data_IF_526360556678
#
_entry.id   IF_526360556678
#
_cell.length_a   1.000
_cell.length_b   1.000
_cell.length_c   1.000
_cell.angle_alpha   90.00
_cell.angle_beta   90.00
_cell.angle_gamma   90.00
#
_symmetry.space_group_name_H-M   'P 1'
#
loop_
_entity.id
_entity.type
_entity.pdbx_description
1 polymer ?
#
# COMPACT_ATOMS: atom_id res chain seq x y z
N UNK A 1 -27.20 -1.24 7.15
CA UNK A 1 -26.31 -2.66 8.05
C UNK A 1 -25.13 -2.48 7.13
N UNK A 2 -23.96 -1.62 7.96
CA UNK A 2 -22.82 -2.72 7.46
C UNK A 2 -22.42 -3.96 7.53
N UNK A 3 -22.86 -4.51 6.05
CA UNK A 3 -21.61 -6.01 6.52
C UNK A 3 -20.42 -5.82 6.35
N UNK A 4 -20.17 -6.66 8.24
CA UNK A 4 -18.63 -6.07 8.68
C UNK A 4 -17.90 -7.38 8.01
N UNK A 5 -17.28 -7.35 6.68
CA UNK A 5 -16.42 -7.55 6.43
C UNK A 5 -15.25 -7.59 6.72
N UNK A 6 -14.70 -6.38 7.26
CA UNK A 6 -13.58 -5.92 7.64
C UNK A 6 -13.70 -5.86 9.07
N UNK A 7 -12.47 -6.50 9.70
CA UNK A 7 -12.42 -6.67 11.34
C UNK A 7 -11.87 -5.13 11.73
N UNK A 8 -10.79 -4.94 11.26
CA UNK A 8 -9.91 -3.58 11.34
C UNK A 8 -9.40 -3.17 9.94
N UNK A 9 -8.95 -1.88 9.94
CA UNK A 9 -8.30 -1.19 8.88
C UNK A 9 -7.23 -0.36 9.22
N UNK A 10 -6.25 -0.30 8.41
CA UNK A 10 -5.11 1.02 8.79
C UNK A 10 -5.17 1.56 8.33
N UNK A 11 -3.66 2.92 7.87
CA UNK A 11 -2.67 3.29 6.90
C UNK A 11 -1.70 2.76 6.89
N UNK A 12 -0.64 3.38 6.21
CA UNK A 12 0.78 3.24 5.32
C UNK A 12 1.29 4.29 5.82
N UNK A 13 2.17 5.04 5.60
CA UNK A 13 3.35 6.19 5.47
C UNK A 13 2.63 7.24 6.12
N UNK A 14 1.87 7.31 7.05
CA UNK A 14 0.93 9.27 7.61
C UNK A 14 1.98 8.98 8.25
N UNK A 15 2.14 10.15 8.59
CA UNK A 15 3.62 11.29 8.89
C UNK A 15 2.45 11.79 10.43
N UNK A 16 2.85 12.45 11.01
CA UNK A 16 1.77 13.47 12.58
C UNK A 16 0.80 13.61 11.86
N UNK A 17 0.49 14.83 11.08
CA UNK A 17 -0.26 16.04 10.49
C UNK A 17 -0.77 15.28 9.90
N UNK A 18 -0.76 14.35 9.01
CA UNK A 18 -1.82 13.78 8.35
C UNK A 18 -2.73 12.67 9.28
N UNK A 19 -1.92 11.67 9.97
CA UNK A 19 -2.42 10.73 11.10
C UNK A 19 -3.66 11.81 11.95
N UNK A 20 -3.37 12.81 12.41
CA UNK A 20 -4.39 13.98 13.42
C UNK A 20 -5.28 14.02 12.38
N UNK A 21 -4.85 14.74 10.83
CA UNK A 21 -6.13 14.99 10.56
C UNK A 21 -6.89 14.05 9.83
N UNK A 22 -6.58 12.30 9.73
CA UNK A 22 -7.28 11.32 9.50
C UNK A 22 -8.37 10.96 10.71
N UNK A 23 -7.49 10.92 11.35
CA UNK A 23 -7.78 10.58 13.09
C UNK A 23 -8.97 11.52 13.84
N UNK A 24 -8.91 12.95 13.11
CA UNK A 24 -10.30 13.22 13.28
C UNK A 24 -11.59 13.45 12.62
N UNK A 25 -11.14 13.23 11.54
CA UNK A 25 -11.97 13.08 10.30
C UNK A 25 -12.98 12.03 10.29
N UNK A 26 -11.88 10.56 10.62
CA UNK A 26 -12.49 9.60 10.70
C UNK A 26 -14.02 9.04 11.55
N UNK A 27 -14.80 8.54 11.01
CA UNK A 27 -15.60 7.89 11.95
C UNK A 27 -15.50 6.46 12.15
N UNK A 28 -14.12 5.77 11.98
CA UNK A 28 -13.73 4.43 12.38
C UNK A 28 -11.74 4.97 12.49
N UNK A 29 -11.42 5.01 13.41
CA UNK A 29 -10.05 4.82 13.52
C UNK A 29 -9.04 4.06 13.23
N UNK A 30 -7.77 4.54 12.43
CA UNK A 30 -7.06 3.42 11.62
C UNK A 30 -6.53 2.75 13.09
N UNK A 31 -6.18 1.41 12.83
CA UNK A 31 -6.26 0.22 13.71
C UNK A 31 -4.16 0.51 13.99
N UNK A 32 -3.77 0.89 12.77
CA UNK A 32 -2.29 0.39 12.71
C UNK A 32 -1.77 1.20 11.04
N UNK A 33 -0.64 1.65 12.01
CA UNK A 33 0.02 2.95 10.94
C UNK A 33 1.01 2.17 10.22
N UNK A 34 1.54 1.70 9.39
CA UNK A 34 2.84 1.20 8.42
C UNK A 34 3.72 1.78 8.10
N UNK A 35 5.07 1.98 9.03
CA UNK A 35 6.07 3.18 8.30
C UNK A 35 6.91 2.42 7.84
N UNK A 36 7.18 3.05 6.68
CA UNK A 36 8.45 2.51 5.76
C UNK A 36 9.67 2.74 6.26
N UNK A 37 10.58 2.15 6.92
CA UNK A 37 11.87 2.61 7.38
C UNK A 37 13.08 2.84 6.41
N UNK A 38 12.71 2.62 4.72
CA UNK A 38 13.63 3.05 4.13
C UNK A 38 13.89 5.06 3.85
N UNK A 39 12.58 5.11 4.70
CA UNK A 39 12.18 6.64 4.34
C UNK A 39 12.79 7.80 5.89
N UNK A 40 12.59 7.03 7.02
CA UNK A 40 12.48 7.19 8.08
C UNK A 40 13.82 6.13 8.67
N UNK A 41 14.85 6.48 9.36
CA UNK A 41 15.51 5.93 10.33
C UNK A 41 15.06 5.92 11.32
N UNK A 42 14.65 6.92 12.25
CA UNK A 42 14.05 7.46 13.23
C UNK A 42 12.57 8.37 13.66
N UNK A 43 11.97 6.88 14.04
CA UNK A 43 10.21 7.59 14.05
C UNK A 43 10.55 8.48 14.94
N UNK A 44 9.77 9.99 14.63
CA UNK A 44 10.01 11.10 15.77
C UNK A 44 8.88 10.65 16.75
N UNK A 45 9.41 11.22 18.19
CA UNK A 45 8.51 10.99 19.44
C UNK A 45 7.41 11.44 19.26
N UNK A 46 7.31 12.32 18.86
CA UNK A 46 5.91 12.93 18.91
C UNK A 46 4.67 12.27 18.46
N UNK A 47 5.09 11.56 17.34
CA UNK A 47 4.38 10.69 16.45
C UNK A 47 4.17 9.55 17.14
N UNK A 48 5.05 8.93 17.86
CA UNK A 48 5.41 7.11 18.99
C UNK A 48 4.35 7.85 19.84
N UNK A 49 4.79 9.05 20.42
CA UNK A 49 3.44 9.38 21.61
C UNK A 49 2.15 9.53 21.16
N UNK A 50 1.51 9.83 19.87
CA UNK A 50 0.60 10.04 19.50
C UNK A 50 -0.42 8.45 19.51
N UNK A 51 0.51 7.65 18.73
CA UNK A 51 0.05 6.42 18.17
C UNK A 51 -0.30 5.64 19.50
N UNK A 52 0.77 5.62 20.68
CA UNK A 52 0.40 5.26 22.12
C UNK A 52 -1.08 5.54 22.55
N UNK A 53 -0.95 6.82 22.85
CA UNK A 53 -1.98 7.72 23.35
C UNK A 53 -3.75 7.22 22.94
N UNK A 54 -3.76 7.09 21.30
CA UNK A 54 -4.67 6.82 20.48
C UNK A 54 -4.96 5.09 20.11
N UNK A 55 -3.98 4.20 21.04
CA UNK A 55 -3.96 2.63 20.64
C UNK A 55 -4.37 2.15 19.30
N UNK A 56 -3.20 3.23 18.82
CA UNK A 56 -2.99 2.51 17.16
C UNK A 56 -1.55 2.23 17.14
N UNK A 57 -1.60 0.73 16.69
CA UNK A 57 -0.90 0.07 16.28
C UNK A 57 0.58 0.32 15.15
N UNK A 58 1.68 0.54 15.54
CA UNK A 58 2.99 1.37 14.73
C UNK A 58 3.58 -0.29 14.13
N UNK A 59 4.06 -0.43 12.84
CA UNK A 59 4.14 -1.22 12.50
C UNK A 59 5.23 -0.90 11.53
N UNK A 60 5.88 -1.30 11.09
CA UNK A 60 7.01 -1.33 10.05
C UNK A 60 7.13 -1.95 8.75
N UNK A 61 7.30 -1.44 7.32
CA UNK A 61 7.57 -2.50 6.33
C UNK A 61 8.53 -1.32 5.31
N UNK A 62 9.13 -2.69 4.59
CA UNK A 62 10.30 -1.71 3.65
C UNK A 62 9.68 -2.45 2.09
N UNK A 63 8.41 -1.77 1.99
CA UNK A 63 8.16 -1.82 0.83
C UNK A 63 9.03 -0.45 -0.60
N UNK A 64 9.01 -1.38 -1.40
CA UNK A 64 10.07 -0.06 -2.36
C UNK A 64 8.70 0.80 -2.97
N UNK A 65 9.38 2.28 -2.99
CA UNK A 65 8.60 3.54 -2.91
C UNK A 65 8.03 3.31 -4.45
N UNK A 66 8.80 2.53 -5.64
CA UNK A 66 8.10 2.28 -6.87
C UNK A 66 8.06 1.00 -6.98
N UNK A 67 6.78 0.27 -7.24
CA UNK A 67 6.47 -1.31 -6.63
C UNK A 67 7.00 -1.68 -8.33
N UNK A 68 6.50 -1.26 -9.14
CA UNK A 68 6.66 -1.25 -10.50
C UNK A 68 6.80 -0.20 -11.44
N UNK A 69 7.99 0.09 -12.17
CA UNK A 69 8.33 1.06 -13.10
C UNK A 69 7.57 0.61 -14.29
N UNK A 70 7.08 1.80 -15.39
CA UNK A 70 6.94 1.22 -16.60
C UNK A 70 7.43 0.45 -17.80
N UNK A 71 9.05 0.25 -17.45
CA UNK A 71 9.98 -0.46 -18.04
C UNK A 71 9.50 -1.77 -17.52
N UNK A 72 9.88 -1.76 -16.45
CA UNK A 72 9.72 -3.61 -15.92
C UNK A 72 8.44 -4.06 -16.22
N UNK A 73 7.29 -3.48 -15.92
CA UNK A 73 5.62 -3.76 -16.65
C UNK A 73 5.89 -3.80 -17.82
N UNK A 74 6.33 -3.51 -18.96
CA UNK A 74 6.18 -3.25 -20.10
C UNK A 74 6.81 -4.76 -20.96
N UNK A 75 8.84 -4.73 -19.83
CA UNK A 75 9.03 -6.02 -20.09
C UNK A 75 8.46 -7.45 -19.98
N UNK A 76 7.44 -7.34 -18.69
CA UNK A 76 6.67 -8.33 -18.13
C UNK A 76 5.64 -8.41 -19.51
N UNK A 77 4.84 -7.82 -20.07
CA UNK A 77 3.90 -7.91 -20.78
C UNK A 77 4.81 -8.58 -22.34
N UNK A 78 5.80 -7.94 -22.41
CA UNK A 78 6.63 -8.41 -24.10
C UNK A 78 6.15 -10.06 -23.94
N UNK A 79 6.02 -10.52 -23.14
CA UNK A 79 6.06 -12.25 -23.27
C UNK A 79 4.71 -12.98 -24.00
N UNK A 80 3.48 -11.98 -23.70
CA UNK A 80 2.26 -12.30 -23.86
C UNK A 80 1.80 -11.51 -24.73
N UNK A 81 2.30 -10.05 -25.39
CA UNK A 81 1.24 -9.47 -26.04
C UNK A 81 2.65 -9.14 -27.24
N UNK A 82 2.52 -8.37 -28.32
CA UNK A 82 3.66 -7.57 -29.48
C UNK A 82 4.43 -6.60 -29.04
N UNK A 83 5.51 -6.23 -29.16
CA UNK A 83 6.10 -5.59 -28.27
C UNK A 83 5.94 -4.64 -28.24
N UNK A 84 5.22 -3.82 -30.21
CA UNK A 84 4.41 -2.47 -29.97
C UNK A 84 3.08 -2.08 -28.83
N UNK A 85 2.38 -3.17 -28.85
CA UNK A 85 1.28 -3.45 -27.84
C UNK A 85 1.73 -2.94 -26.37
N UNK A 86 2.78 -3.91 -25.56
CA UNK A 86 3.53 -3.67 -24.56
C UNK A 86 3.94 -2.22 -24.37
N UNK A 87 4.81 -1.40 -25.36
CA UNK A 87 5.25 -0.13 -24.81
C UNK A 87 3.96 0.67 -24.52
N UNK A 88 2.97 0.62 -25.34
CA UNK A 88 1.36 1.40 -24.96
C UNK A 88 1.19 1.41 -23.62
N UNK A 89 1.45 0.24 -22.66
CA UNK A 89 0.91 -0.31 -21.33
C UNK A 89 1.69 0.73 -20.07
N UNK A 90 1.00 1.49 -19.35
CA UNK A 90 1.83 2.46 -18.04
C UNK A 90 0.68 1.74 -16.88
N UNK A 91 1.65 1.30 -15.86
CA UNK A 91 1.10 1.03 -14.51
C UNK A 91 0.45 2.60 -14.07
N UNK A 92 -0.74 2.48 -13.50
CA UNK A 92 -1.59 3.92 -12.47
C UNK A 92 -1.28 3.48 -11.33
N UNK A 93 -1.81 2.29 -10.74
CA UNK A 93 -1.41 1.81 -9.20
C UNK A 93 -0.96 0.53 -9.21
N UNK A 94 -0.02 0.16 -8.20
CA UNK A 94 -0.35 -1.24 -7.69
C UNK A 94 -0.41 -1.27 -6.37
N UNK A 95 -1.00 -2.10 -6.04
CA UNK A 95 -1.37 -2.54 -4.47
C UNK A 95 -0.87 -3.86 -3.68
N UNK A 96 0.05 -3.75 -3.14
CA UNK A 96 0.49 -5.62 -2.67
C UNK A 96 -0.38 -5.93 -1.97
N UNK A 97 -1.35 -7.46 -1.50
CA UNK A 97 -1.75 -7.73 -0.80
C UNK A 97 -0.80 -9.03 -0.15
N UNK A 98 -1.46 -9.78 1.21
CA UNK A 98 -1.11 -10.70 1.98
C UNK A 98 -2.21 -10.85 2.80
N UNK A 99 -2.36 -12.32 2.53
CA UNK A 99 -3.44 -13.11 3.47
C UNK A 99 -2.66 -13.93 4.33
N UNK A 100 -2.95 -13.60 5.98
CA UNK A 100 -2.37 -14.20 6.89
C UNK A 100 -3.21 -15.25 7.86
N UNK A 101 -2.69 -16.23 8.11
CA UNK A 101 -3.83 -17.36 8.71
C UNK A 101 -3.41 -16.65 10.29
N UNK A 102 -4.61 -16.50 10.88
CA UNK A 102 -4.63 -15.94 12.14
C UNK A 102 -3.69 -16.88 13.83
N UNK A 103 -3.36 -16.36 14.87
CA UNK A 103 -2.91 -16.73 15.39
C UNK A 103 -1.36 -17.68 14.93
N UNK A 104 -1.24 -18.13 13.61
CA UNK A 104 -0.25 -18.97 12.92
C UNK A 104 1.02 -17.84 12.85
N UNK A 105 0.85 -16.81 12.48
CA UNK A 105 2.12 -15.72 11.54
C UNK A 105 2.80 -16.63 9.97
N UNK A 106 1.44 -17.37 9.63
CA UNK A 106 1.51 -17.92 8.23
C UNK A 106 1.13 -17.04 7.23
N UNK A 107 2.13 -16.48 6.24
CA UNK A 107 1.60 -16.15 5.05
C UNK A 107 1.21 -17.15 4.32
N UNK A 108 -0.42 -17.18 4.22
CA UNK A 108 -1.08 -18.06 3.42
C UNK A 108 -1.08 -17.67 1.74
N UNK A 109 -1.23 -16.04 1.33
CA UNK A 109 -0.88 -15.73 0.21
C UNK A 109 -0.48 -14.66 0.23
N UNK A 110 0.61 -14.38 -0.77
CA UNK A 110 1.04 -12.73 -1.47
C UNK A 110 1.19 -12.36 -2.83
N UNK A 111 0.51 -11.27 -3.10
CA UNK A 111 0.38 -11.01 -4.37
C UNK A 111 0.37 -9.83 -4.12
N UNK A 112 0.22 -9.01 -5.73
CA UNK A 112 0.16 -7.93 -6.04
C UNK A 112 -1.29 -7.70 -7.12
N UNK A 113 -1.97 -6.47 -7.26
CA UNK A 113 -2.98 -6.21 -7.79
C UNK A 113 -2.30 -4.91 -8.48
N UNK A 114 -2.32 -4.89 -9.79
CA UNK A 114 -1.88 -3.86 -10.63
C UNK A 114 -3.01 -3.59 -11.80
N UNK A 115 -3.44 -1.99 -11.63
CA UNK A 115 -4.10 -1.01 -12.58
C UNK A 115 -3.11 -0.77 -13.65
N UNK A 116 -3.84 -0.91 -14.87
CA UNK A 116 -2.79 -0.25 -16.14
C UNK A 116 -3.67 0.36 -16.96
N UNK A 117 -3.21 1.46 -17.66
CA UNK A 117 -3.87 2.29 -18.57
C UNK A 117 -2.78 1.46 -19.99
N UNK A 118 -3.74 1.66 -21.26
CA UNK A 118 -3.61 1.38 -22.21
C UNK A 118 -3.53 2.52 -23.40
N UNK A 119 -2.53 2.75 -23.31
CA UNK A 119 -2.40 4.68 -24.74
C UNK A 119 -2.82 3.84 -25.41
N UNK A 120 -3.90 4.23 -26.28
CA UNK A 120 -4.65 4.39 -27.82
C UNK A 120 -3.83 5.41 -28.42
N UNK A 121 -3.03 5.07 -29.40
CA UNK A 121 -2.63 6.38 -30.21
C UNK A 121 -4.26 6.73 -31.26
N UNK A 122 -4.58 7.74 -31.12
CA UNK A 122 -5.43 7.82 -32.07
C UNK A 122 -4.98 8.69 -33.39
N UNK A 123 -4.64 7.71 -34.17
CA UNK A 123 -4.22 7.56 -36.13
C UNK A 123 -5.41 8.32 -36.24
#
# INVERSE_FOLDING_TARGET
MDKQKVLSAGVCDFMLPLLLELCTAAKHKPYANQINLGVCCTIPEELNKYVKENDIQLLTHSDPMDIINDSDYQNSLRKYCHEYDALNWRPAWVARYNSVIANRGIIKTKGYFVYANRELRMT
#
